data_IF_326773854598
#
_entry.id   IF_326773854598
#
_cell.length_a   1.000
_cell.length_b   1.000
_cell.length_c   1.000
_cell.angle_alpha   90.00
_cell.angle_beta   90.00
_cell.angle_gamma   90.00
#
_symmetry.space_group_name_H-M   'P 1'
#
loop_
_entity.id
_entity.type
_entity.pdbx_description
1 polymer ?
#
# COMPACT_ATOMS: atom_id res chain seq x y z
N UNK A 1 -16.72 22.58 -1.00
CA UNK A 1 -16.14 21.58 -1.04
C UNK A 1 -15.04 20.80 -0.78
N UNK A 2 -14.21 20.20 0.07
CA UNK A 2 -12.59 20.55 0.47
C UNK A 2 -12.77 18.99 0.27
N UNK A 3 -11.12 18.55 -0.04
CA UNK A 3 -10.22 17.65 -0.62
C UNK A 3 -9.47 17.17 0.84
N UNK A 4 -9.52 15.81 1.36
CA UNK A 4 -8.65 15.29 2.70
C UNK A 4 -8.02 14.14 2.11
N UNK A 5 -6.52 14.54 2.33
CA UNK A 5 -5.58 13.45 2.08
C UNK A 5 -5.42 12.36 3.46
N UNK A 6 -4.70 11.18 3.28
CA UNK A 6 -4.32 10.70 4.30
C UNK A 6 -3.27 11.43 4.66
N UNK A 7 -1.88 12.03 3.89
CA UNK A 7 -0.98 12.59 4.51
C UNK A 7 -0.82 13.75 5.44
N UNK A 8 -2.59 14.27 5.26
CA UNK A 8 -2.36 16.04 5.86
C UNK A 8 -2.43 15.69 7.52
N UNK A 9 -2.91 14.02 8.40
CA UNK A 9 -2.26 13.33 9.72
C UNK A 9 -1.49 13.08 9.95
N UNK A 10 -0.44 12.69 8.83
CA UNK A 10 0.60 11.46 8.64
C UNK A 10 1.82 11.75 9.42
N UNK A 11 2.01 11.57 10.89
CA UNK A 11 3.05 12.12 11.67
C UNK A 11 4.44 11.84 11.25
N UNK A 12 4.82 10.65 10.17
CA UNK A 12 6.18 10.38 9.76
C UNK A 12 6.67 11.57 8.47
N UNK A 13 5.92 11.92 8.28
CA UNK A 13 6.00 12.89 7.08
C UNK A 13 6.25 14.38 7.88
N UNK A 14 6.98 15.60 6.94
CA UNK A 14 7.36 16.98 7.44
C UNK A 14 6.01 17.63 7.32
N UNK A 15 5.82 19.06 7.97
CA UNK A 15 5.29 19.60 8.42
C UNK A 15 4.47 20.21 6.86
N UNK A 16 5.12 20.22 5.98
CA UNK A 16 5.16 21.25 4.44
C UNK A 16 3.33 20.08 4.29
N UNK A 17 3.99 18.78 4.25
CA UNK A 17 2.59 17.85 4.13
C UNK A 17 1.40 17.48 5.09
N UNK A 18 1.70 18.24 6.07
CA UNK A 18 0.79 17.71 6.63
C UNK A 18 -0.18 19.38 6.94
N UNK A 19 -1.29 19.28 7.60
CA UNK A 19 -2.32 19.95 7.60
C UNK A 19 -2.48 20.64 9.36
N UNK A 20 -2.21 19.34 10.10
CA UNK A 20 -2.15 19.37 11.63
C UNK A 20 -0.34 19.07 12.15
N UNK A 21 -0.66 19.67 14.21
CA UNK A 21 1.00 19.46 14.43
C UNK A 21 1.09 17.83 14.79
N UNK A 22 2.49 17.29 14.56
CA UNK A 22 3.19 16.28 14.54
C UNK A 22 2.67 15.60 15.87
N UNK A 23 2.04 16.54 17.08
CA UNK A 23 1.70 16.10 18.23
C UNK A 23 -0.16 15.49 18.06
N UNK A 24 -0.58 16.40 17.06
CA UNK A 24 -1.83 15.86 16.77
C UNK A 24 -1.95 15.27 15.46
N UNK A 25 -0.85 14.77 14.81
CA UNK A 25 -0.83 14.18 13.89
C UNK A 25 -1.07 12.36 14.40
N UNK A 26 -1.28 11.46 13.71
CA UNK A 26 -1.30 10.13 13.91
C UNK A 26 -0.20 9.17 12.59
N UNK A 27 0.35 8.14 13.49
CA UNK A 27 0.66 6.95 12.55
C UNK A 27 -0.45 6.00 11.33
N UNK A 28 0.45 6.16 10.21
CA UNK A 28 -0.51 5.09 9.07
C UNK A 28 -1.70 5.66 9.05
N UNK A 29 -2.32 6.95 8.55
CA UNK A 29 -3.51 7.45 8.28
C UNK A 29 -4.37 6.84 7.51
N UNK A 30 -5.13 6.37 7.17
CA UNK A 30 -5.87 5.56 5.77
C UNK A 30 -7.52 6.38 5.68
N UNK A 31 -7.65 6.76 4.72
CA UNK A 31 -8.46 7.27 3.67
C UNK A 31 -10.01 7.16 3.96
N UNK A 32 -9.74 5.50 4.57
CA UNK A 32 -11.31 5.45 4.84
C UNK A 32 -11.57 5.09 6.38
N UNK A 33 -10.40 5.04 7.42
CA UNK A 33 -10.51 5.65 8.55
C UNK A 33 -10.89 7.17 9.00
N UNK A 34 -10.91 8.02 7.92
CA UNK A 34 -10.70 9.48 8.07
C UNK A 34 -12.43 9.81 7.37
N UNK A 35 -12.65 8.63 5.87
CA UNK A 35 -14.28 8.89 5.97
C UNK A 35 -15.03 8.38 6.87
N UNK A 36 -14.69 7.40 7.85
CA UNK A 36 -15.68 7.37 8.75
C UNK A 36 -15.98 7.90 9.88
N UNK A 37 -14.51 8.45 10.04
CA UNK A 37 -14.75 10.19 11.14
C UNK A 37 -15.62 11.06 10.58
N UNK A 38 -15.03 11.40 9.32
CA UNK A 38 -16.07 12.88 8.72
C UNK A 38 -17.43 12.28 8.54
N UNK A 39 -18.24 11.62 8.55
CA UNK A 39 -19.39 10.48 8.59
C UNK A 39 -20.18 10.85 10.50
N UNK A 40 -18.78 10.21 11.20
CA UNK A 40 -19.20 10.56 12.66
C UNK A 40 -19.38 11.91 12.95
N UNK A 41 -18.61 12.62 12.57
CA UNK A 41 -19.25 14.18 12.80
C UNK A 41 -19.64 14.62 11.89
N UNK A 42 -21.30 13.94 11.39
CA UNK A 42 -22.15 14.39 10.46
C UNK A 42 -21.53 15.30 9.52
N UNK A 43 -20.78 15.24 8.34
CA UNK A 43 -20.91 15.73 6.94
C UNK A 43 -20.63 14.81 6.09
N UNK A 44 -21.29 15.31 5.50
CA UNK A 44 -21.69 14.30 4.02
C UNK A 44 -20.13 13.88 3.21
N UNK A 45 -19.78 12.86 2.92
CA UNK A 45 -18.56 12.69 2.51
C UNK A 45 -18.56 11.41 0.98
N UNK A 46 -17.79 11.76 0.26
CA UNK A 46 -17.53 11.03 -1.03
C UNK A 46 -15.75 10.32 -0.67
N UNK A 47 -15.88 8.90 -0.77
CA UNK A 47 -14.28 7.86 -0.46
C UNK A 47 -14.23 7.77 -2.23
N UNK A 48 -13.48 8.35 -2.01
CA UNK A 48 -12.33 8.00 -3.90
C UNK A 48 -10.97 7.17 -3.46
N UNK A 49 -11.18 5.73 -3.37
CA UNK A 49 -10.13 5.00 -3.00
C UNK A 49 -9.04 4.92 -4.08
N UNK A 50 -9.03 5.16 -4.99
CA UNK A 50 -8.18 4.70 -6.10
C UNK A 50 -7.14 6.32 -5.99
N UNK A 51 -7.91 7.67 -5.84
CA UNK A 51 -7.74 8.61 -6.24
C UNK A 51 -6.20 9.08 -4.63
N UNK A 52 -4.66 8.92 -5.33
CA UNK A 52 -3.50 9.38 -4.22
C UNK A 52 -3.30 10.96 -4.51
N UNK A 53 -2.47 11.25 -3.18
CA UNK A 53 -1.75 12.67 -3.64
C UNK A 53 -0.37 12.48 -3.91
N UNK A 54 -0.08 13.38 -4.84
CA UNK A 54 1.61 13.26 -5.55
C UNK A 54 2.54 12.81 -4.37
N UNK A 55 2.55 13.98 -3.55
CA UNK A 55 3.57 13.31 -2.51
C UNK A 55 3.53 12.18 -1.88
N UNK A 56 2.60 10.94 -2.10
CA UNK A 56 2.36 10.00 -1.62
C UNK A 56 1.85 8.51 -1.96
N UNK A 57 2.63 8.65 -2.66
CA UNK A 57 2.23 7.47 -4.21
C UNK A 57 1.69 6.17 -3.50
N UNK A 58 2.06 5.43 -1.99
CA UNK A 58 2.64 4.76 -1.59
C UNK A 58 0.95 4.69 -0.58
N UNK A 59 0.38 5.07 -0.69
CA UNK A 59 -1.17 5.75 0.17
C UNK A 59 -2.62 6.22 -0.01
N UNK A 60 -2.68 5.41 -1.32
CA UNK A 60 -3.98 5.86 -2.30
C UNK A 60 -5.33 5.91 -1.13
N UNK A 61 -5.77 7.28 -1.47
CA UNK A 61 -7.23 7.21 -0.59
C UNK A 61 -7.59 8.62 -0.93
N UNK A 62 -8.74 9.09 -1.24
CA UNK A 62 -9.06 10.60 -1.11
C UNK A 62 -10.64 10.90 -0.22
N UNK A 63 -10.69 11.93 0.56
CA UNK A 63 -11.71 11.71 1.15
C UNK A 63 -12.44 13.42 0.90
N UNK A 64 -13.59 13.07 -0.20
CA UNK A 64 -13.94 14.56 -1.02
C UNK A 64 -15.36 15.09 0.21
N UNK A 65 -15.47 15.92 0.95
CA UNK A 65 -16.90 16.53 1.86
C UNK A 65 -17.12 17.95 1.29
N UNK A 66 -18.88 17.54 1.91
CA UNK A 66 -19.43 19.26 1.78
C UNK A 66 -18.77 19.98 3.01
N UNK A 67 -18.25 20.96 3.28
CA UNK A 67 -18.06 21.73 4.07
C UNK A 67 -18.89 23.05 4.32
N UNK A 68 -19.98 23.36 5.92
CA UNK A 68 -20.51 24.27 5.67
C UNK A 68 -20.16 26.07 5.66
N UNK A 69 -20.28 26.56 5.18
CA UNK A 69 -19.63 27.87 4.86
C UNK A 69 -18.86 28.90 5.88
N UNK A 70 -19.44 28.51 7.33
CA UNK A 70 -19.34 29.18 8.53
C UNK A 70 -18.23 28.08 9.83
N UNK A 71 -17.85 27.23 8.98
CA UNK A 71 -16.82 25.83 9.69
C UNK A 71 -15.35 25.89 8.61
N UNK A 72 -14.07 25.91 9.56
CA UNK A 72 -13.16 26.49 8.53
C UNK A 72 -12.54 25.19 8.34
N UNK A 73 -11.95 25.30 6.93
CA UNK A 73 -10.85 23.39 7.19
C UNK A 73 -9.85 23.39 8.00
N UNK A 74 -9.06 24.46 8.48
CA UNK A 74 -8.51 24.00 9.87
C UNK A 74 -8.94 23.72 10.93
N UNK A 75 -10.12 24.47 11.53
CA UNK A 75 -10.98 23.55 12.47
C UNK A 75 -11.27 21.93 12.12
N UNK A 76 -11.83 22.07 11.13
CA UNK A 76 -12.28 20.72 10.43
C UNK A 76 -11.04 19.41 10.87
N UNK A 77 -9.69 19.95 10.52
CA UNK A 77 -8.81 19.18 10.22
C UNK A 77 -8.32 18.36 11.61
N UNK A 78 -8.19 19.52 12.69
CA UNK A 78 -8.25 19.48 14.05
C UNK A 78 -9.00 18.48 14.72
N UNK A 79 -10.15 18.63 14.48
CA UNK A 79 -11.51 17.80 14.60
C UNK A 79 -10.78 16.01 14.30
N UNK A 80 -10.92 15.54 13.19
CA UNK A 80 -10.64 14.83 12.27
C UNK A 80 -9.44 14.01 13.45
N UNK A 81 -8.26 15.21 13.58
CA UNK A 81 -6.82 14.23 13.90
C UNK A 81 -7.08 14.34 15.47
N UNK A 82 -8.17 15.02 16.34
CA UNK A 82 -8.56 14.71 17.49
C UNK A 82 -9.20 13.20 17.76
N UNK A 83 -10.33 12.74 16.95
CA UNK A 83 -11.01 11.78 17.06
C UNK A 83 -10.23 10.27 16.23
N UNK A 84 -8.84 10.48 15.29
CA UNK A 84 -8.02 9.32 15.01
C UNK A 84 -7.23 9.37 16.11
N UNK A 85 -6.86 10.44 16.96
CA UNK A 85 -6.20 9.86 17.73
C UNK A 85 -6.40 9.12 19.47
N UNK A 86 -7.86 8.72 18.88
CA UNK A 86 -8.55 8.15 20.00
C UNK A 86 -9.17 6.72 19.40
N UNK A 87 -9.13 6.93 18.46
CA UNK A 87 -9.23 5.42 16.89
C UNK A 87 -7.82 5.40 16.07
N UNK A 88 -6.69 5.21 16.85
CA UNK A 88 -5.39 4.83 15.72
C UNK A 88 -6.07 3.96 14.98
N UNK A 89 -5.25 4.06 13.90
CA UNK A 89 -5.36 3.48 12.16
C UNK A 89 -4.77 1.19 13.10
N UNK A 90 -5.58 0.40 12.97
CA UNK A 90 -5.25 -0.69 12.98
C UNK A 90 -4.56 -1.56 11.74
N UNK A 91 -3.79 -2.67 12.37
CA UNK A 91 -3.19 -3.49 11.09
C UNK A 91 -4.43 -4.26 10.40
N UNK A 92 -5.62 -4.83 10.96
CA UNK A 92 -6.99 -4.92 9.96
C UNK A 92 -7.70 -4.04 9.22
N UNK A 93 -7.42 -2.65 9.72
CA UNK A 93 -7.65 -1.44 8.86
C UNK A 93 -8.45 -1.46 7.44
N UNK A 94 -7.19 -2.41 6.77
CA UNK A 94 -7.16 -2.07 5.35
C UNK A 94 -8.21 -3.09 4.64
N UNK A 95 -8.22 -3.82 5.76
CA UNK A 95 -9.41 -5.08 5.13
C UNK A 95 -11.00 -4.32 5.08
N UNK A 96 -11.18 -3.61 5.96
CA UNK A 96 -13.33 -2.56 5.94
C UNK A 96 -13.31 -2.30 4.51
N UNK A 97 -12.45 -2.18 3.42
CA UNK A 97 -12.34 -1.51 2.35
C UNK A 97 -12.10 -2.09 0.86
N UNK A 98 -13.49 -3.23 0.62
CA UNK A 98 -13.40 -3.91 -0.30
C UNK A 98 -13.05 -2.91 -1.82
N UNK A 99 -12.05 -3.86 -2.57
CA UNK A 99 -11.62 -3.08 -3.62
C UNK A 99 -11.93 -4.26 -4.91
N UNK A 100 -12.55 -3.57 -6.26
CA UNK A 100 -12.55 -4.88 -7.14
C UNK A 100 -11.28 -5.46 -7.74
N UNK A 101 -11.36 -7.03 -7.58
CA UNK A 101 -10.13 -7.49 -8.49
C UNK A 101 -8.79 -7.18 -7.00
N UNK A 102 -9.30 -6.76 -5.87
CA UNK A 102 -7.79 -6.97 -4.89
C UNK A 102 -8.71 -7.95 -3.75
N UNK A 103 -7.39 -8.86 -3.30
CA UNK A 103 -7.88 -9.64 -1.99
C UNK A 103 -8.58 -9.13 -1.12
N UNK A 104 -9.29 -9.67 -0.49
CA UNK A 104 -9.36 -9.04 1.12
C UNK A 104 -9.06 -9.51 1.94
N UNK A 105 -7.97 -10.14 1.84
CA UNK A 105 -6.61 -10.84 3.11
C UNK A 105 -5.24 -9.70 2.88
N UNK A 106 -4.99 -9.48 4.24
CA UNK A 106 -3.81 -9.32 4.47
C UNK A 106 -2.45 -9.13 3.73
N UNK A 107 -1.54 -8.20 3.59
CA UNK A 107 -0.12 -8.74 2.59
C UNK A 107 0.76 -9.69 3.48
N UNK A 108 1.49 -10.42 3.13
CA UNK A 108 2.66 -11.55 3.72
C UNK A 108 3.67 -10.50 4.00
N UNK A 109 3.94 -9.59 3.06
CA UNK A 109 5.10 -8.54 3.04
C UNK A 109 4.54 -7.43 3.63
N UNK A 110 5.58 -6.39 4.42
CA UNK A 110 5.63 -5.11 4.45
C UNK A 110 5.49 -4.31 3.51
N UNK A 111 4.64 -3.27 3.06
CA UNK A 111 5.03 -2.36 2.57
C UNK A 111 6.50 -2.10 1.43
N UNK A 112 7.10 -1.89 0.74
CA UNK A 112 7.80 -1.63 0.06
C UNK A 112 8.53 -0.37 -0.35
N UNK A 113 9.57 0.53 -0.04
CA UNK A 113 9.68 1.88 -0.35
C UNK A 113 11.21 2.03 -1.21
N UNK A 114 11.54 3.17 -1.88
CA UNK A 114 12.91 3.30 -2.48
C UNK A 114 13.93 3.68 -0.89
N UNK A 115 14.93 3.52 -1.19
CA UNK A 115 15.98 3.86 -0.61
C UNK A 115 16.22 5.01 0.07
N UNK A 116 15.98 5.26 1.04
CA UNK A 116 16.03 6.78 1.71
C UNK A 116 14.34 7.75 2.27
N UNK A 117 13.38 6.42 1.33
CA UNK A 117 12.02 7.37 1.74
C UNK A 117 11.48 6.52 2.79
N UNK A 118 11.50 7.64 3.95
CA UNK A 118 10.32 7.21 5.21
C UNK A 118 8.73 6.87 4.67
N UNK A 119 8.23 5.59 5.10
CA UNK A 119 7.15 4.96 4.29
C UNK A 119 6.09 4.38 5.93
N UNK A 120 4.78 4.20 5.16
CA UNK A 120 3.82 3.51 6.61
C UNK A 120 4.36 2.39 6.23
N UNK A 121 3.74 1.65 7.30
CA UNK A 121 3.81 0.46 7.68
C UNK A 121 2.50 -0.20 7.29
N UNK A 122 1.38 0.27 7.53
CA UNK A 122 -0.18 0.13 6.66
C UNK A 122 -0.60 1.02 6.14
N UNK A 123 -1.18 0.39 4.92
CA UNK A 123 -1.41 0.92 3.89
C UNK A 123 -2.49 0.35 3.19
N UNK A 124 -3.67 1.23 2.23
CA UNK A 124 -4.51 -0.09 1.71
C UNK A 124 -4.04 -1.25 0.84
N UNK A 125 -5.04 -2.07 0.55
CA UNK A 125 -4.61 -3.38 0.00
C UNK A 125 -4.16 -3.35 -1.56
N UNK A 126 -4.58 -1.91 -2.13
CA UNK A 126 -4.15 -1.64 -3.57
C UNK A 126 -3.38 -0.66 -3.61
N UNK A 127 -2.15 -0.73 -2.47
CA UNK A 127 -1.09 0.20 -2.11
C UNK A 127 -0.34 -0.34 -3.41
N UNK A 128 -0.15 1.13 -4.68
CA UNK A 128 1.49 0.37 -5.04
C UNK A 128 2.64 -0.33 -4.64
N UNK A 129 2.55 0.26 -3.25
CA UNK A 129 3.75 -0.03 -2.51
C UNK A 129 3.92 -1.99 -1.87
N UNK A 130 2.72 -2.54 -1.94
CA UNK A 130 2.39 -3.72 -2.09
C UNK A 130 2.61 -4.60 -2.78
N UNK A 131 2.58 -3.98 -4.14
CA UNK A 131 2.59 -5.22 -5.64
C UNK A 131 4.10 -5.01 -5.90
N UNK A 132 5.27 -4.24 -5.15
CA UNK A 132 6.51 -4.02 -5.51
C UNK A 132 7.35 -3.51 -6.75
N UNK A 133 6.33 -2.51 -7.35
CA UNK A 133 6.27 -1.78 -8.34
C UNK A 133 6.94 -2.38 -9.82
N UNK A 134 6.60 -3.34 -9.95
CA UNK A 134 6.87 -4.76 -10.92
C UNK A 134 5.26 -4.78 -11.16
N UNK A 135 5.05 -5.16 -12.81
CA UNK A 135 4.02 -5.90 -13.29
C UNK A 135 3.49 -7.21 -12.31
N UNK A 136 2.72 -6.98 -11.66
CA UNK A 136 2.62 -8.45 -10.29
C UNK A 136 2.65 -9.58 -11.27
N UNK A 137 3.36 -10.91 -10.64
CA UNK A 137 3.47 -12.26 -11.04
C UNK A 137 2.07 -12.63 -10.83
N UNK A 138 1.29 -12.06 -10.25
CA UNK A 138 -0.58 -12.66 -10.54
C UNK A 138 -0.79 -12.14 -11.41
N UNK A 139 -0.14 -10.99 -12.59
CA UNK A 139 -0.98 -10.67 -13.75
C UNK A 139 -0.19 -11.72 -15.01
N UNK A 140 0.73 -12.05 -14.55
CA UNK A 140 1.46 -13.20 -15.36
C UNK A 140 1.35 -14.55 -15.31
N UNK A 141 0.70 -14.89 -14.13
CA UNK A 141 0.49 -16.10 -13.89
C UNK A 141 -1.49 -16.43 -14.09
N UNK A 142 -2.05 -15.16 -13.93
CA UNK A 142 -3.48 -15.33 -14.65
C UNK A 142 -3.31 -15.03 -16.40
N UNK A 143 -2.40 -14.33 -16.65
CA UNK A 143 -1.94 -14.43 -17.94
C UNK A 143 -1.89 -15.94 -18.47
N UNK A 144 -0.69 -16.40 -17.48
CA UNK A 144 -0.53 -17.71 -17.91
C UNK A 144 -1.48 -19.05 -18.52
N UNK A 145 -2.01 -18.53 -17.21
CA UNK A 145 -3.41 -19.68 -17.01
C UNK A 145 -4.76 -19.57 -17.94
N UNK A 146 -4.77 -18.33 -18.42
CA UNK A 146 -5.37 -17.67 -19.54
C UNK A 146 -4.78 -18.43 -20.90
N UNK A 147 -3.72 -18.36 -21.30
CA UNK A 147 -2.93 -19.25 -22.09
C UNK A 147 -3.69 -20.54 -21.55
N UNK A 148 -3.04 -21.16 -21.16
CA UNK A 148 -3.29 -22.27 -20.51
C UNK A 148 -4.66 -23.24 -20.85
N UNK A 149 -5.77 -21.87 -20.79
CA UNK A 149 -7.19 -22.51 -20.65
C UNK A 149 -7.71 -22.00 -22.08
N UNK A 150 -7.06 -21.93 -22.92
CA UNK A 150 -7.27 -21.98 -24.71
C UNK A 150 -7.04 -23.27 -25.21
N UNK A 151 -7.76 -24.18 -25.30
CA UNK A 151 -7.90 -25.11 -26.24
C UNK A 151 -8.17 -25.43 -27.86
N UNK A 152 -7.02 -24.14 -28.31
CA UNK A 152 -7.40 -24.12 -29.86
C UNK A 152 -5.99 -23.26 -30.56
N UNK A 153 -5.36 -23.77 -30.71
CA UNK A 153 -3.85 -23.87 -31.80
C UNK A 153 -3.73 -25.20 -31.66
N UNK A 154 -4.55 -26.28 -32.42
CA UNK A 154 -4.25 -27.56 -33.01
C UNK A 154 -3.85 -27.24 -34.34
N UNK A 155 -3.09 -26.62 -35.14
CA UNK A 155 -2.79 -26.68 -36.11
C UNK A 155 -1.31 -26.38 -36.63
N UNK A 156 -0.53 -27.86 -36.23
CA UNK A 156 0.67 -28.55 -36.95
C UNK A 156 2.01 -27.59 -36.90
N UNK A 157 2.02 -26.70 -35.85
CA UNK A 157 3.43 -25.96 -35.77
C UNK A 157 3.81 -25.91 -33.98
N UNK A 158 5.21 -26.37 -34.03
CA UNK A 158 6.17 -26.39 -33.31
C UNK A 158 5.85 -25.67 -32.22
N UNK A 159 5.66 -25.61 -30.88
CA UNK A 159 5.49 -24.61 -30.08
C UNK A 159 6.70 -23.97 -30.25
N UNK A 160 7.87 -24.50 -30.25
CA UNK A 160 9.49 -23.75 -30.31
C UNK A 160 9.49 -22.12 -31.53
N UNK A 161 8.29 -22.74 -32.59
CA UNK A 161 8.46 -21.84 -33.73
C UNK A 161 7.34 -20.85 -33.44
N UNK A 162 6.37 -21.35 -33.27
CA UNK A 162 5.56 -19.93 -32.61
C UNK A 162 6.03 -18.64 -31.89
N UNK A 163 6.85 -19.34 -30.60
CA UNK A 163 7.35 -18.07 -29.97
C UNK A 163 9.00 -17.80 -30.39
N UNK A 164 9.05 -17.95 -31.60
CA UNK A 164 10.66 -17.37 -32.67
C UNK A 164 9.25 -16.15 -33.50
N UNK A 165 8.31 -16.39 -33.97
CA UNK A 165 7.99 -15.12 -34.31
C UNK A 165 7.14 -14.06 -33.32
N UNK A 166 6.81 -14.26 -32.27
CA UNK A 166 6.43 -12.73 -31.21
C UNK A 166 7.12 -11.75 -30.86
N UNK A 167 8.72 -12.00 -31.55
CA UNK A 167 9.08 -10.48 -31.04
C UNK A 167 9.46 -10.30 -30.12
N UNK A 168 9.45 -11.53 -29.22
CA UNK A 168 9.87 -11.20 -27.91
C UNK A 168 11.21 -10.52 -27.38
N UNK A 169 11.78 -9.19 -26.60
CA UNK A 169 12.87 -8.70 -26.88
C UNK A 169 13.66 -9.77 -25.96
N UNK A 170 15.01 -10.19 -25.98
CA UNK A 170 15.54 -10.69 -25.55
C UNK A 170 15.26 -10.91 -23.89
N UNK A 171 15.37 -12.12 -22.99
CA UNK A 171 14.72 -11.94 -21.76
C UNK A 171 16.33 -11.36 -21.15
N UNK A 172 16.35 -10.56 -20.15
CA UNK A 172 17.66 -10.03 -19.60
C UNK A 172 18.11 -11.28 -18.93
N UNK A 173 19.18 -11.15 -19.31
CA UNK A 173 20.58 -12.02 -18.18
C UNK A 173 20.16 -12.10 -17.22
N UNK A 174 19.39 -12.74 -16.30
CA UNK A 174 20.18 -13.18 -14.69
C UNK A 174 21.39 -13.20 -14.76
N UNK A 175 21.71 -11.87 -13.79
CA UNK A 175 23.19 -12.35 -12.94
C UNK A 175 22.93 -12.99 -11.71
N UNK A 176 23.86 -13.89 -11.49
CA UNK A 176 23.64 -14.90 -10.58
C UNK A 176 23.24 -14.02 -9.03
N UNK A 177 22.25 -14.23 -8.35
CA UNK A 177 22.19 -13.24 -7.31
C UNK A 177 23.17 -14.13 -6.06
N UNK A 178 23.79 -13.10 -5.14
CA UNK A 178 25.40 -13.62 -4.19
C UNK A 178 24.57 -14.71 -3.25
N UNK A 179 25.04 -15.62 -3.38
CA UNK A 179 25.20 -16.95 -2.23
C UNK A 179 24.90 -16.45 -0.77
N UNK A 180 23.84 -16.57 0.20
CA UNK A 180 24.36 -16.27 1.20
C UNK A 180 25.57 -17.13 1.91
N UNK A 181 25.39 -16.59 2.44
CA UNK A 181 27.09 -17.52 3.43
C UNK A 181 26.29 -18.41 4.11
N UNK A 182 26.69 -19.68 4.68
CA UNK A 182 26.32 -20.29 5.26
C UNK A 182 26.57 -20.17 6.96
N UNK A 183 25.65 -20.18 7.87
CA UNK A 183 25.71 -19.77 8.83
C UNK A 183 25.65 -21.31 9.16
N UNK A 184 26.74 -21.62 10.00
CA UNK A 184 27.45 -23.01 10.76
C UNK A 184 28.32 -22.33 11.75
N UNK A 185 27.45 -23.12 13.09
CA UNK A 185 28.53 -23.22 14.57
C UNK A 185 29.27 -22.09 15.06
N UNK A 186 28.55 -21.15 16.04
CA UNK A 186 29.18 -20.37 17.12
C UNK A 186 28.31 -21.10 18.49
N UNK A 187 28.73 -22.70 18.81
CA UNK A 187 28.42 -22.98 20.43
C UNK A 187 29.54 -22.94 20.97
N UNK A 188 30.14 -22.53 22.47
CA UNK A 188 29.40 -22.65 23.20
C UNK A 188 30.17 -21.29 24.29
N UNK A 189 30.10 -20.85 25.59
CA UNK A 189 30.98 -20.75 26.46
C UNK A 189 30.20 -19.37 27.23
N UNK A 190 28.83 -19.57 27.79
CA UNK A 190 28.98 -18.90 29.12
C UNK A 190 28.82 -19.65 30.73
N UNK A 191 29.83 -20.47 31.13
CA UNK A 191 29.57 -21.31 32.46
C UNK A 191 28.22 -19.86 33.49
N UNK A 192 27.60 -20.74 33.42
CA UNK A 192 26.69 -20.55 35.33
C UNK A 192 27.56 -21.21 35.76
N UNK A 193 28.13 -20.80 36.83
CA UNK A 193 28.26 -20.57 38.27
C UNK A 193 28.79 -19.54 38.98
N UNK A 194 28.35 -19.30 40.36
CA UNK A 194 28.92 -19.41 41.48
C UNK A 194 29.28 -17.72 41.97
N UNK A 195 27.78 -17.37 43.23
CA UNK A 195 28.32 -16.37 44.32
C UNK A 195 27.73 -14.97 44.36
#
# INVERSE_FOLDING_TARGET
MVLVYPIYFDKKRSKEFRRVSKKEAIENPLAKNIADVVRDLGYKCKLEPLKTHPADWANPGRVELILPEKISKHYLFKQIAKVLQHRPTKPEDPLSLPIQNVPARLPERPPTYPKGVAGNTIVPLHSPALSGGGVSENMFQDMMQEMQGQPEMANGMNPLNALAGMGMPPAPKQNPSPSRPNTARIEQEYDLDLE
#
